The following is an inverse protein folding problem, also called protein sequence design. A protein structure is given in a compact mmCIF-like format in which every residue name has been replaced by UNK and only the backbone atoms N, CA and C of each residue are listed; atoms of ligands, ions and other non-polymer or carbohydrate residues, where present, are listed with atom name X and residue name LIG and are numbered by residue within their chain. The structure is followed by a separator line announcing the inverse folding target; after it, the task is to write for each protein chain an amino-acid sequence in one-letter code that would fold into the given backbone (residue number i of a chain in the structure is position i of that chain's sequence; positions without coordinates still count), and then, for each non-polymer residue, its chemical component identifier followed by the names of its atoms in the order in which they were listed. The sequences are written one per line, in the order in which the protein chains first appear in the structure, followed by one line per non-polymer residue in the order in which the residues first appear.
data_IF_239570849786
#
_entry.id   IF_239570849786
#
_cell.length_a   1.000
_cell.length_b   1.000
_cell.length_c   1.000
_cell.angle_alpha   90.00
_cell.angle_beta   90.00
_cell.angle_gamma   90.00
#
_symmetry.space_group_name_H-M   'P 1'
#
loop_
_entity.id
_entity.type
_entity.pdbx_description
1 polymer ?
#
# COMPACT_ATOMS: atom_id res chain seq x y z
N UNK A 1 22.07 -12.53 -14.51
CA UNK A 1 22.97 -12.23 -14.37
C UNK A 1 23.50 -10.71 -14.68
N UNK A 2 24.22 -9.66 -14.03
CA UNK A 2 24.17 -8.51 -14.66
C UNK A 2 25.70 -8.73 -15.16
N UNK A 3 25.81 -8.39 -16.20
CA UNK A 3 27.11 -8.44 -16.83
C UNK A 3 27.73 -6.94 -16.58
N UNK A 4 28.95 -6.62 -15.48
CA UNK A 4 30.25 -5.60 -16.02
C UNK A 4 31.07 -5.60 -16.88
N UNK A 5 30.43 -4.54 -17.83
CA UNK A 5 30.82 -3.85 -18.61
C UNK A 5 31.89 -2.72 -17.75
N UNK A 6 33.49 -3.34 -18.13
CA UNK A 6 34.71 -2.14 -17.65
C UNK A 6 34.88 -1.18 -19.13
N UNK A 7 35.11 -0.13 -18.54
CA UNK A 7 35.25 0.82 -19.99
C UNK A 7 37.57 0.82 -20.23
N UNK A 8 38.11 -0.18 -20.50
CA UNK A 8 39.40 0.12 -20.58
C UNK A 8 40.03 1.68 -21.15
N UNK A 9 39.30 2.28 -22.08
CA UNK A 9 39.88 2.77 -22.81
C UNK A 9 39.88 4.30 -22.02
N UNK A 10 39.19 4.59 -20.97
CA UNK A 10 39.78 5.61 -19.41
C UNK A 10 40.64 5.27 -18.34
N UNK A 11 41.83 5.87 -18.78
CA UNK A 11 42.58 5.64 -17.13
C UNK A 11 41.77 6.10 -15.84
N UNK A 12 41.43 5.28 -15.04
CA UNK A 12 41.04 5.33 -13.80
C UNK A 12 41.64 6.92 -12.92
N UNK A 13 40.53 7.56 -12.77
CA UNK A 13 40.97 8.84 -11.57
C UNK A 13 41.98 8.40 -10.92
N UNK A 14 43.25 9.09 -10.71
CA UNK A 14 44.26 8.97 -10.30
C UNK A 14 43.67 9.33 -8.49
N UNK A 15 43.33 8.38 -7.84
CA UNK A 15 42.88 8.73 -6.62
C UNK A 15 44.28 8.87 -6.00
N UNK A 16 43.99 10.45 -5.16
CA UNK A 16 44.90 11.03 -4.48
C UNK A 16 45.59 9.89 -3.38
N UNK A 17 46.86 9.58 -3.38
CA UNK A 17 47.67 9.11 -1.99
C UNK A 17 47.53 9.36 -1.03
N UNK A 18 46.48 9.20 0.11
CA UNK A 18 46.53 9.41 1.55
C UNK A 18 47.90 8.48 1.90
N UNK A 19 48.78 9.11 2.90
CA UNK A 19 49.61 8.21 3.36
C UNK A 19 48.65 6.76 4.10
N UNK A 20 48.00 6.89 4.41
CA UNK A 20 47.11 5.77 5.67
C UNK A 20 46.15 5.26 4.66
N UNK A 21 45.96 4.89 3.26
CA UNK A 21 44.91 4.55 2.71
C UNK A 21 45.85 3.33 1.84
N UNK A 22 46.10 2.35 2.56
CA UNK A 22 46.44 0.80 2.38
C UNK A 22 45.32 0.31 1.51
N UNK A 23 45.29 0.24 0.50
CA UNK A 23 44.09 -0.23 -0.81
C UNK A 23 44.42 -1.95 -0.27
N UNK A 24 43.74 -2.24 0.37
CA UNK A 24 43.42 -3.76 0.44
C UNK A 24 43.36 -4.29 -0.73
N UNK A 25 44.06 -5.64 -0.91
CA UNK A 25 43.85 -6.40 -2.43
C UNK A 25 42.48 -7.51 -2.28
N UNK A 26 41.91 -7.19 -3.18
CA UNK A 26 40.90 -8.35 -3.22
C UNK A 26 41.48 -10.26 -2.23
N UNK A 27 42.77 -10.38 -2.47
CA UNK A 27 43.26 -11.74 -2.29
C UNK A 27 43.14 -11.47 -0.77
N UNK A 28 43.69 -10.46 -0.02
CA UNK A 28 43.93 -10.20 1.12
C UNK A 28 42.17 -10.39 2.14
N UNK A 29 41.40 -9.57 1.38
CA UNK A 29 40.53 -9.25 1.69
C UNK A 29 39.65 -11.10 1.74
N UNK A 30 39.54 -11.69 1.13
CA UNK A 30 39.10 -13.10 0.83
C UNK A 30 39.72 -14.40 2.03
N UNK A 31 41.14 -13.76 2.03
CA UNK A 31 41.66 -14.47 2.83
C UNK A 31 41.27 -14.21 4.40
N UNK A 32 40.91 -12.67 4.61
CA UNK A 32 40.28 -12.74 5.84
C UNK A 32 39.04 -12.84 6.00
N UNK A 33 38.48 -13.19 4.90
CA UNK A 33 36.63 -13.75 4.87
C UNK A 33 37.21 -15.19 5.06
N UNK A 34 38.00 -15.74 4.45
CA UNK A 34 38.34 -17.19 4.75
C UNK A 34 39.08 -17.65 6.26
N UNK A 35 39.64 -16.32 6.89
CA UNK A 35 39.55 -16.12 8.16
C UNK A 35 39.24 -15.94 9.61
N UNK A 36 37.73 -15.36 8.87
CA UNK A 36 36.28 -15.44 9.69
C UNK A 36 36.06 -14.48 10.00
N UNK A 37 36.50 -13.11 8.78
CA UNK A 37 36.27 -11.62 8.48
C UNK A 37 34.77 -11.85 8.32
N UNK A 38 33.81 -11.22 9.72
CA UNK A 38 31.76 -11.24 9.11
C UNK A 38 32.03 -10.66 7.93
N UNK A 39 31.52 -10.32 7.17
CA UNK A 39 31.24 -9.51 5.91
C UNK A 39 29.87 -8.61 6.69
N UNK A 40 28.96 -9.06 7.10
CA UNK A 40 27.92 -8.63 7.98
C UNK A 40 28.10 -8.65 9.70
N UNK A 41 27.69 -7.37 10.11
CA UNK A 41 27.80 -7.39 11.45
C UNK A 41 26.87 -7.65 12.34
N UNK A 42 27.12 -8.79 13.63
CA UNK A 42 26.20 -9.12 14.39
C UNK A 42 24.55 -8.19 14.94
N UNK A 43 25.23 -7.10 14.48
CA UNK A 43 24.48 -5.90 14.81
C UNK A 43 23.37 -5.97 13.37
N UNK A 44 23.88 -5.61 12.47
CA UNK A 44 22.90 -6.12 10.74
C UNK A 44 22.59 -7.42 11.18
N UNK A 45 22.95 -8.30 11.83
CA UNK A 45 21.98 -9.61 11.97
C UNK A 45 20.77 -9.75 12.46
N UNK A 46 20.91 -8.88 13.67
CA UNK A 46 20.23 -8.47 14.48
C UNK A 46 19.15 -8.25 14.35
N UNK A 47 19.05 -6.63 13.65
CA UNK A 47 18.35 -6.02 12.59
C UNK A 47 17.95 -6.73 11.55
N UNK A 48 18.10 -7.74 11.37
CA UNK A 48 17.69 -8.18 9.64
C UNK A 48 16.34 -9.37 10.20
N UNK A 49 16.66 -9.85 11.85
CA UNK A 49 15.99 -10.93 12.24
C UNK A 49 14.74 -10.24 13.00
N UNK A 50 14.57 -8.90 13.71
CA UNK A 50 13.71 -7.44 13.75
C UNK A 50 13.01 -7.12 12.76
N UNK A 51 13.56 -7.20 12.04
CA UNK A 51 13.12 -6.56 10.65
C UNK A 51 12.07 -7.97 10.13
N UNK A 52 12.54 -8.67 9.96
CA UNK A 52 11.71 -10.35 9.52
C UNK A 52 10.63 -10.38 10.51
N UNK A 53 10.55 -10.73 11.95
CA UNK A 53 9.60 -10.31 12.52
C UNK A 53 8.85 -9.70 12.57
N UNK A 54 8.86 -8.27 12.88
CA UNK A 54 8.10 -7.11 12.33
C UNK A 54 7.66 -7.53 10.93
N UNK A 55 8.13 -7.89 10.00
CA UNK A 55 7.22 -8.26 8.88
C UNK A 55 6.15 -9.57 9.05
N UNK A 56 6.38 -10.33 9.29
CA UNK A 56 5.51 -11.40 10.38
C UNK A 56 4.50 -11.06 10.95
N UNK A 57 4.73 -10.39 11.66
CA UNK A 57 3.57 -9.68 12.69
C UNK A 57 2.38 -8.98 12.26
N UNK A 58 3.45 -8.09 11.03
CA UNK A 58 2.18 -7.10 9.92
C UNK A 58 1.55 -8.13 8.64
N UNK A 59 2.30 -9.45 8.62
CA UNK A 59 2.17 -10.57 7.62
C UNK A 59 0.36 -10.71 8.42
N UNK A 60 0.85 -11.16 9.53
CA UNK A 60 -0.77 -11.95 10.10
C UNK A 60 -1.88 -10.51 10.54
N UNK A 61 -1.51 -9.66 10.73
CA UNK A 61 -2.67 -8.78 10.74
C UNK A 61 -3.38 -8.47 10.06
N UNK A 62 -2.48 -8.55 8.70
CA UNK A 62 -3.29 -7.65 7.56
C UNK A 62 -3.68 -9.60 6.65
N UNK A 63 -3.46 -10.49 7.05
CA UNK A 63 -4.53 -12.00 6.54
C UNK A 63 -5.47 -11.94 7.75
N UNK A 64 -6.11 -11.34 8.79
CA UNK A 64 -6.55 -11.45 9.81
C UNK A 64 -8.00 -10.09 9.19
N UNK A 65 -7.13 -9.65 8.77
CA UNK A 65 -8.13 -7.66 7.89
C UNK A 65 -8.39 -8.27 6.72
N UNK A 66 -8.06 -9.30 6.01
CA UNK A 66 -8.21 -9.71 4.98
C UNK A 66 -9.74 -10.41 4.86
N UNK A 67 -9.00 -11.60 5.66
CA UNK A 67 -10.42 -12.02 6.18
C UNK A 67 -11.50 -11.52 7.16
N UNK A 68 -11.27 -10.69 7.74
CA UNK A 68 -12.52 -9.97 7.95
C UNK A 68 -13.46 -9.38 6.98
N UNK A 69 -12.58 -8.66 6.42
CA UNK A 69 -13.29 -7.86 4.64
C UNK A 69 -14.10 -8.91 3.71
N UNK A 70 -13.36 -10.35 3.38
CA UNK A 70 -13.80 -11.16 2.83
C UNK A 70 -15.21 -11.87 2.96
N UNK A 71 -15.57 -12.22 4.85
CA UNK A 71 -16.19 -12.63 5.52
C UNK A 71 -17.49 -12.07 5.48
N UNK A 72 -17.05 -10.69 5.55
CA UNK A 72 -18.13 -9.43 5.66
C UNK A 72 -18.61 -8.69 4.09
N UNK A 73 -17.98 -9.16 3.19
CA UNK A 73 -17.99 -8.63 1.90
C UNK A 73 -19.30 -8.30 1.28
N UNK A 74 -20.10 -8.81 1.37
CA UNK A 74 -21.84 -9.13 0.74
C UNK A 74 -22.25 -7.81 1.43
N UNK A 75 -21.88 -7.62 2.87
CA UNK A 75 -22.42 -6.88 3.98
C UNK A 75 -22.18 -5.53 3.07
N UNK A 76 -20.73 -5.14 3.08
CA UNK A 76 -20.06 -4.13 2.32
C UNK A 76 -20.50 -3.71 1.42
N UNK A 77 -20.34 -4.72 0.28
CA UNK A 77 -21.45 -4.58 -1.06
C UNK A 77 -22.87 -4.09 -1.11
N UNK A 78 -23.60 -4.62 -0.40
CA UNK A 78 -25.22 -3.90 -0.04
C UNK A 78 -24.85 -3.00 0.55
N UNK A 79 -23.97 -2.48 1.44
CA UNK A 79 -23.80 -0.19 1.75
C UNK A 79 -23.08 0.17 0.90
N UNK A 80 -22.62 -0.37 -0.22
CA UNK A 80 -22.13 0.64 -0.60
C UNK A 80 -21.61 1.65 -1.15
N UNK A 81 -22.82 2.06 -1.28
CA UNK A 81 -23.36 3.70 -1.96
C UNK A 81 -23.21 4.46 -0.47
N UNK A 82 -23.59 4.33 0.84
CA UNK A 82 -23.07 4.89 1.87
C UNK A 82 -21.80 4.95 2.94
N UNK A 83 -21.18 3.81 1.96
CA UNK A 83 -19.80 3.76 2.39
C UNK A 83 -18.99 4.66 1.28
N UNK A 84 -19.57 5.01 0.32
CA UNK A 84 -19.00 5.81 -1.10
C UNK A 84 -19.00 6.98 -0.22
N UNK A 85 -20.46 8.02 -0.08
CA UNK A 85 -20.66 8.70 0.69
C UNK A 85 -20.23 9.05 1.79
N UNK A 86 -19.80 8.65 2.52
CA UNK A 86 -19.34 8.55 4.24
C UNK A 86 -17.78 8.76 4.05
N UNK A 87 -17.34 10.13 4.23
CA UNK A 87 -15.53 10.03 3.81
C UNK A 87 -15.03 9.17 4.95
N UNK A 88 -15.34 8.79 6.27
CA UNK A 88 -14.73 8.35 7.63
C UNK A 88 -14.75 6.68 6.80
N UNK A 89 -16.10 6.28 6.51
CA UNK A 89 -15.76 4.68 5.69
C UNK A 89 -14.97 4.57 4.36
N UNK A 90 -15.11 5.87 3.84
CA UNK A 90 -14.45 5.71 2.18
C UNK A 90 -12.67 5.67 2.63
N UNK A 91 -12.06 5.92 3.62
CA UNK A 91 -11.23 6.24 3.37
C UNK A 91 -10.30 4.70 4.22
N UNK A 92 -10.83 4.14 4.68
CA UNK A 92 -10.63 3.02 5.64
C UNK A 92 -9.67 2.10 4.90
N UNK A 93 -8.12 1.84 5.26
CA UNK A 93 -7.48 0.96 4.47
C UNK A 93 -7.70 -0.57 4.27
N UNK A 94 -7.38 -0.73 2.84
CA UNK A 94 -7.79 -1.55 2.16
C UNK A 94 -6.58 -2.04 1.77
N UNK A 95 -5.20 -1.60 1.67
CA UNK A 95 -4.02 -2.07 0.70
C UNK A 95 -3.54 -4.23 0.74
N UNK A 96 -4.08 -4.52 1.73
CA UNK A 96 -3.71 -5.98 1.96
C UNK A 96 -4.92 -6.75 0.83
N UNK A 97 -5.97 -6.27 0.56
CA UNK A 97 -7.48 -6.95 0.35
C UNK A 97 -7.31 -7.28 -1.19
N UNK A 98 -6.08 -6.88 -2.38
CA UNK A 98 -6.03 -7.18 -3.69
C UNK A 98 -4.50 -7.23 -3.91
N UNK A 99 -4.19 -8.17 -4.01
CA UNK A 99 -2.55 -9.09 -4.66
C UNK A 99 -2.92 -8.82 -6.45
N UNK A 100 -1.51 -8.31 -6.89
CA UNK A 100 -1.17 -8.47 -7.97
C UNK A 100 0.09 -8.49 -8.40
N UNK A 101 0.68 -8.96 -9.51
CA UNK A 101 1.96 -8.63 -10.14
C UNK A 101 1.92 -9.59 -11.22
N UNK A 102 3.22 -8.96 -11.99
CA UNK A 102 3.45 -9.55 -12.97
C UNK A 102 5.16 -9.48 -13.44
N UNK A 103 5.38 -10.55 -14.47
CA UNK A 103 6.40 -11.27 -15.10
C UNK A 103 7.46 -9.53 -15.57
N UNK A 104 8.40 -9.43 -14.73
CA UNK A 104 9.62 -7.94 -15.58
C UNK A 104 8.79 -7.17 -14.72
N UNK A 105 7.89 -7.31 -14.18
CA UNK A 105 7.60 -5.74 -13.12
C UNK A 105 6.75 -5.40 -12.17
N UNK A 106 6.90 -6.52 -11.30
CA UNK A 106 7.26 -7.48 -10.08
C UNK A 106 5.60 -7.08 -9.67
N UNK A 107 5.68 -7.70 -8.14
CA UNK A 107 4.56 -7.15 -7.12
C UNK A 107 3.68 -5.92 -7.68
N UNK A 108 2.43 -5.86 -7.35
CA UNK A 108 1.37 -4.88 -7.40
C UNK A 108 1.71 -3.90 -6.04
N UNK A 109 2.44 -2.39 -6.04
CA UNK A 109 2.09 -1.51 -5.27
C UNK A 109 0.86 -1.26 -4.56
N UNK A 110 0.28 -1.65 -3.70
CA UNK A 110 -1.02 -0.97 -3.09
C UNK A 110 -1.14 0.26 -2.10
N UNK A 111 0.35 0.49 -1.50
CA UNK A 111 0.41 1.34 -0.93
C UNK A 111 2.01 2.14 -1.64
N UNK A 112 2.16 3.71 -1.43
CA UNK A 112 2.94 4.52 -2.62
C UNK A 112 3.23 5.59 -1.02
N UNK A 113 4.48 5.74 -0.57
CA UNK A 113 4.85 7.04 0.09
C UNK A 113 5.47 8.19 -0.64
N UNK A 114 5.42 9.22 -0.59
CA UNK A 114 5.96 10.62 -0.80
C UNK A 114 6.58 11.22 0.21
N UNK A 115 7.58 12.22 0.48
CA UNK A 115 7.89 13.28 1.12
C UNK A 115 7.03 14.65 0.94
N UNK A 116 6.82 14.99 2.28
CA UNK A 116 6.41 16.22 2.00
C UNK A 116 6.87 17.26 2.76
N UNK A 117 7.50 18.17 2.95
CA UNK A 117 8.23 18.66 3.60
C UNK A 117 8.96 18.15 4.71
N UNK A 118 9.79 17.37 4.63
CA UNK A 118 10.62 16.60 5.28
C UNK A 118 10.04 14.84 6.12
N UNK A 119 8.30 15.53 5.90
CA UNK A 119 7.65 14.17 6.50
C UNK A 119 7.07 13.54 5.18
N UNK A 120 7.20 11.44 5.58
CA UNK A 120 7.27 10.76 4.83
C UNK A 120 5.49 10.45 4.99
N UNK A 121 4.65 10.70 3.98
CA UNK A 121 3.27 10.51 3.80
C UNK A 121 2.80 9.19 2.99
N UNK A 122 2.35 8.20 3.99
CA UNK A 122 1.53 6.83 3.06
C UNK A 122 0.37 7.13 2.44
N UNK A 123 -0.05 6.81 1.39
CA UNK A 123 -1.13 6.46 0.82
C UNK A 123 -1.05 4.82 0.63
N UNK A 124 -2.55 4.35 1.51
CA UNK A 124 -2.75 2.98 0.94
C UNK A 124 -3.76 3.14 0.32
N UNK A 125 -4.12 1.90 -0.67
CA UNK A 125 -5.69 1.63 -1.53
C UNK A 125 -6.91 2.12 -0.32
N UNK A 126 -7.69 2.98 -0.34
CA UNK A 126 -8.39 3.20 -0.11
C UNK A 126 -9.92 2.03 -0.30
N UNK A 127 -10.90 2.24 0.94
CA UNK A 127 -12.15 0.40 0.75
C UNK A 127 -13.20 1.86 -0.31
N UNK A 128 -13.08 3.01 -0.75
CA UNK A 128 -13.66 3.96 -1.45
C UNK A 128 -13.65 3.26 -2.82
N UNK A 129 -11.98 3.43 -3.00
CA UNK A 129 -11.07 3.12 -4.51
C UNK A 129 -10.94 1.80 -4.63
N UNK A 130 -11.14 0.52 -3.75
CA UNK A 130 -11.39 -0.82 -4.17
C UNK A 130 -12.52 -0.93 -4.60
N UNK A 131 -13.75 -0.53 -3.77
CA UNK A 131 -14.91 -0.71 -4.43
C UNK A 131 -15.57 -0.08 -5.58
N UNK A 132 -15.11 0.94 -5.73
CA UNK A 132 -15.09 1.26 -7.46
C UNK A 132 -14.34 0.65 -8.61
N UNK A 133 -13.25 -0.45 -8.14
CA UNK A 133 -12.78 -1.28 -8.76
C UNK A 133 -13.05 -2.62 -8.93
N UNK A 134 -13.85 -2.83 -7.97
CA UNK A 134 -15.04 -3.63 -8.18
C UNK A 134 -16.36 -3.90 -8.99
N UNK A 135 -16.09 -3.04 -9.59
CA UNK A 135 -17.30 -2.27 -10.26
C UNK A 135 -17.54 -2.39 -11.98
N UNK A 136 -16.19 -2.79 -11.78
CA UNK A 136 -15.79 -2.79 -13.33
C UNK A 136 -15.77 -4.20 -13.74
N UNK A 137 -15.62 -4.06 -14.98
CA UNK A 137 -16.44 -5.68 -15.92
C UNK A 137 -14.99 -6.33 -16.00
N UNK A 138 -13.82 -5.57 -15.91
CA UNK A 138 -12.80 -6.46 -15.41
C UNK A 138 -11.91 -7.04 -14.57
N UNK A 139 -12.78 -6.55 -13.08
CA UNK A 139 -13.21 -7.11 -11.94
C UNK A 139 -14.14 -8.02 -11.14
N UNK A 140 -15.32 -7.82 -12.46
CA UNK A 140 -16.40 -8.99 -11.96
C UNK A 140 -16.12 -9.99 -12.93
N UNK A 141 -16.85 -10.87 -11.98
CA UNK A 141 -17.18 -12.16 -12.53
C UNK A 141 -17.75 -13.10 -12.32
N UNK A 142 -19.23 -13.42 -13.35
CA UNK A 142 -20.39 -14.48 -12.91
C UNK A 142 -19.82 -15.33 -12.28
N UNK A 143 -20.53 -15.81 -10.81
CA UNK A 143 -20.20 -17.09 -10.06
C UNK A 143 -21.49 -17.75 -10.33
N UNK A 144 -21.15 -19.46 -10.28
CA UNK A 144 -21.80 -20.27 -10.39
C UNK A 144 -23.36 -20.19 -9.56
N UNK A 145 -23.40 -19.77 -8.57
CA UNK A 145 -23.61 -19.67 -7.51
C UNK A 145 -25.52 -18.58 -8.17
N UNK A 146 -24.98 -17.60 -9.20
CA UNK A 146 -25.78 -16.62 -9.67
C UNK A 146 -25.28 -15.32 -9.31
N UNK A 147 -24.69 -15.21 -8.38
CA UNK A 147 -24.26 -14.21 -8.11
C UNK A 147 -22.85 -13.36 -8.30
N UNK A 148 -22.04 -12.31 -8.14
CA UNK A 148 -21.31 -11.95 -8.88
C UNK A 148 -20.00 -11.64 -7.80
N UNK A 149 -18.78 -12.91 -8.44
CA UNK A 149 -17.91 -12.59 -7.76
C UNK A 149 -16.65 -11.79 -7.93
N UNK A 150 -15.89 -11.13 -7.31
CA UNK A 150 -14.82 -10.11 -7.54
C UNK A 150 -13.57 -10.57 -7.45
N UNK A 151 -12.57 -10.25 -7.90
CA UNK A 151 -11.32 -10.08 -8.49
C UNK A 151 -10.24 -9.61 -7.13
N UNK A 152 -10.09 -10.48 -6.52
CA UNK A 152 -9.24 -10.81 -5.33
C UNK A 152 -7.59 -10.48 -5.31
N UNK A 153 -7.05 -10.86 -6.65
CA UNK A 153 -5.86 -11.38 -7.17
C UNK A 153 -5.57 -11.32 -8.44
N UNK A 154 -4.37 -11.57 -9.33
CA UNK A 154 -3.94 -11.52 -10.52
C UNK A 154 -2.35 -11.85 -10.29
N UNK A 155 -2.30 -12.26 -11.71
CA UNK A 155 -0.74 -12.55 -11.75
C UNK A 155 -0.69 -12.97 -13.34
N UNK A 156 0.38 -12.39 -13.87
CA UNK A 156 0.59 -12.08 -15.65
C UNK A 156 1.79 -11.93 -16.31
N UNK A 157 1.82 -11.47 -17.51
CA UNK A 157 3.03 -11.10 -18.22
C UNK A 157 2.27 -10.27 -18.87
N UNK A 158 3.11 -8.73 -18.93
CA UNK A 158 2.69 -7.63 -19.67
C UNK A 158 2.94 -7.77 -21.37
N UNK A 159 4.11 -8.49 -21.39
CA UNK A 159 4.59 -8.93 -22.82
C UNK A 159 3.12 -9.38 -23.41
N UNK A 160 2.93 -10.18 -23.13
CA UNK A 160 2.12 -11.34 -23.69
C UNK A 160 1.05 -10.72 -23.21
N UNK A 161 0.24 -10.11 -22.60
CA UNK A 161 -0.96 -9.77 -22.16
C UNK A 161 -1.55 -10.69 -21.20
N UNK A 162 -1.13 -11.98 -21.19
CA UNK A 162 -1.91 -13.04 -20.46
C UNK A 162 -1.71 -12.77 -19.01
N UNK A 163 -3.12 -13.25 -18.11
CA UNK A 163 -3.14 -13.04 -17.07
C UNK A 163 -3.87 -14.26 -16.29
N UNK A 164 -3.58 -14.56 -14.72
CA UNK A 164 -4.46 -15.47 -14.06
C UNK A 164 -4.63 -14.94 -13.06
N UNK A 165 -6.41 -14.80 -12.81
CA UNK A 165 -6.46 -14.53 -11.81
C UNK A 165 -8.21 -15.25 -10.78
N UNK A 166 -7.48 -14.62 -9.54
CA UNK A 166 -8.43 -15.44 -8.43
C UNK A 166 -9.48 -14.39 -7.89
N UNK A 167 -11.08 -14.73 -7.97
CA UNK A 167 -12.11 -13.81 -7.77
C UNK A 167 -12.93 -14.57 -6.75
N UNK A 168 -13.44 -13.90 -5.66
CA UNK A 168 -14.35 -14.42 -4.59
C UNK A 168 -15.78 -14.18 -4.44
N UNK A 169 -16.62 -14.81 -4.44
CA UNK A 169 -18.09 -14.68 -4.42
C UNK A 169 -18.10 -14.04 -2.93
N UNK A 170 -18.74 -13.24 -2.81
CA UNK A 170 -19.70 -12.49 -1.66
C UNK A 170 -20.87 -13.60 -0.92
N UNK A 171 -21.35 -14.56 -2.12
CA UNK A 171 -22.76 -15.01 -1.86
C UNK A 171 -22.50 -16.69 -1.20
N UNK A 172 -21.51 -17.41 -1.70
CA UNK A 172 -20.96 -18.56 -1.65
C UNK A 172 -19.70 -18.57 -0.93
N UNK A 173 -19.25 -17.64 -0.31
CA UNK A 173 -17.80 -17.59 -0.33
C UNK A 173 -17.10 -18.54 -0.60
N UNK A 174 -17.23 -18.68 -2.23
CA UNK A 174 -16.35 -19.81 -2.67
C UNK A 174 -15.57 -18.86 -4.06
N UNK A 175 -14.02 -19.61 -4.43
CA UNK A 175 -13.24 -18.82 -5.11
C UNK A 175 -13.51 -19.24 -6.24
N UNK A 176 -13.41 -18.42 -7.95
CA UNK A 176 -13.30 -19.16 -9.09
C UNK A 176 -11.92 -18.52 -9.73
N UNK A 177 -11.15 -19.08 -10.43
CA UNK A 177 -10.05 -18.93 -11.42
C UNK A 177 -10.81 -18.75 -12.55
N UNK A 178 -9.79 -17.28 -13.23
CA UNK A 178 -10.55 -16.77 -14.33
C UNK A 178 -8.85 -16.48 -15.32
N UNK A 179 -9.26 -16.79 -16.54
CA UNK A 179 -7.92 -16.65 -17.28
C UNK A 179 -8.79 -16.06 -18.59
N UNK A 180 -7.74 -15.72 -19.40
CA UNK A 180 -8.09 -15.11 -20.68
C UNK A 180 -8.28 -13.34 -20.36
N UNK A 181 -8.06 -13.03 -19.72
CA UNK A 181 -8.06 -11.13 -19.24
C UNK A 181 -6.71 -10.36 -19.57
N UNK A 182 -6.40 -9.32 -19.82
CA UNK A 182 -5.78 -8.77 -20.15
C UNK A 182 -4.64 -8.17 -18.90
N UNK A 183 -3.62 -8.50 -18.83
CA UNK A 183 -2.80 -8.46 -18.15
C UNK A 183 -2.68 -6.56 -17.23
N UNK A 184 -2.49 -5.85 -18.60
CA UNK A 184 -2.53 -4.45 -18.30
C UNK A 184 -3.96 -3.72 -17.99
N UNK A 185 -4.66 -4.65 -18.30
CA UNK A 185 -6.11 -4.28 -17.90
C UNK A 185 -6.89 -4.31 -16.38
N UNK A 186 -6.02 -5.10 -15.90
CA UNK A 186 -5.53 -5.42 -13.68
C UNK A 186 -4.73 -4.61 -13.82
N UNK A 187 -3.34 -4.55 -14.16
CA UNK A 187 -2.32 -3.83 -13.18
C UNK A 187 -2.19 -2.03 -13.19
N UNK A 188 -2.30 -2.12 -14.81
CA UNK A 188 -2.18 -0.43 -14.75
C UNK A 188 -3.83 0.26 -14.49
N UNK A 189 -4.55 -0.39 -14.62
CA UNK A 189 -5.94 0.14 -14.24
C UNK A 189 -5.92 0.53 -12.50
N UNK A 190 -5.59 -0.47 -11.77
CA UNK A 190 -4.96 -0.67 -10.00
C UNK A 190 -4.20 0.77 -10.06
N UNK A 191 -3.21 0.81 -10.89
CA UNK A 191 -1.82 1.65 -10.83
C UNK A 191 -2.06 2.77 -10.68
N UNK A 192 -3.26 3.42 -12.24
CA UNK A 192 -3.87 4.44 -12.29
C UNK A 192 -4.80 5.26 -11.32
N UNK A 193 -5.55 3.87 -10.64
CA UNK A 193 -6.56 4.53 -9.78
C UNK A 193 -5.83 4.90 -8.48
N UNK A 194 -4.72 4.25 -8.19
CA UNK A 194 -4.14 4.27 -6.68
C UNK A 194 -2.99 5.67 -7.24
N UNK A 195 -2.51 5.81 -8.42
CA UNK A 195 -2.14 7.53 -8.50
C UNK A 195 -2.69 8.45 -7.95
N UNK A 196 -3.97 7.95 -8.55
CA UNK A 196 -5.08 9.50 -8.49
C UNK A 196 -5.58 9.57 -7.41
N UNK A 197 -5.87 8.69 -6.62
CA UNK A 197 -6.00 8.40 -5.47
C UNK A 197 -4.43 9.55 -4.25
N UNK A 198 -3.51 9.04 -4.77
CA UNK A 198 -2.02 9.81 -4.47
C UNK A 198 -2.03 11.13 -4.36
N UNK A 199 -2.40 11.48 -5.88
CA UNK A 199 -2.36 12.71 -6.11
C UNK A 199 -3.69 13.93 -5.65
N UNK A 200 -4.30 12.91 -5.48
CA UNK A 200 -5.71 13.48 -3.97
C UNK A 200 -5.61 13.84 -2.80
N UNK A 201 -4.44 13.00 -2.63
CA UNK A 201 -4.24 13.13 -1.03
C UNK A 201 -3.16 14.30 -0.90
N UNK A 202 -2.20 14.30 -2.11
CA UNK A 202 -0.36 15.17 -1.79
C UNK A 202 -1.54 16.47 -1.79
N UNK A 203 -2.39 16.96 -2.79
CA UNK A 203 -3.01 18.07 -3.36
C UNK A 203 -4.05 18.87 -2.07
N UNK A 204 -4.83 17.74 -0.88
CA UNK A 204 -5.25 17.82 0.33
C UNK A 204 -4.22 18.40 0.90
N UNK A 205 -3.45 17.32 0.85
CA UNK A 205 -2.41 17.68 2.17
C UNK A 205 -1.77 19.46 2.17
N UNK A 206 -1.26 19.79 0.58
CA UNK A 206 -0.30 20.57 0.30
C UNK A 206 -1.18 21.86 1.20
N UNK A 207 -2.80 21.57 0.24
CA UNK A 207 -3.95 23.01 0.92
C UNK A 207 -3.69 23.00 1.95
N UNK A 208 -3.26 21.91 2.84
CA UNK A 208 -4.04 22.05 4.24
C UNK A 208 -2.84 22.66 4.91
N UNK A 209 -1.59 22.20 4.31
CA UNK A 209 -0.07 22.68 5.06
C UNK A 209 0.19 23.94 4.62
N UNK A 210 -0.15 25.35 3.85
CA UNK A 210 0.05 26.16 2.87
C UNK A 210 -1.01 26.74 3.82
N UNK A 211 -1.98 26.44 4.35
CA UNK A 211 -3.24 27.40 5.45
C UNK A 211 -2.31 27.45 6.86
N UNK A 212 -1.93 26.28 7.33
CA UNK A 212 -1.01 26.45 8.15
C UNK A 212 -0.23 26.86 8.22
N UNK A 213 0.72 27.28 7.62
CA UNK A 213 1.73 27.86 7.10
C UNK A 213 1.29 29.38 7.40
N UNK A 214 0.15 29.99 6.82
CA UNK A 214 -0.14 31.44 6.60
C UNK A 214 -0.95 31.39 8.19
N UNK A 215 -1.31 30.72 8.54
CA UNK A 215 -1.99 30.87 10.28
C UNK A 215 -0.81 30.80 11.25
N UNK A 216 0.16 30.07 11.11
CA UNK A 216 1.48 30.08 11.66
C UNK A 216 2.35 31.39 11.89
N UNK A 217 2.28 32.44 10.50
CA UNK A 217 2.71 33.62 10.30
C UNK A 217 2.03 34.61 11.10
N UNK A 218 0.88 34.56 10.92
CA UNK A 218 -0.06 35.66 11.26
C UNK A 218 0.13 35.00 13.20
N UNK A 219 0.21 34.23 13.88
CA UNK A 219 0.23 33.89 15.08
C UNK A 219 2.03 34.73 15.89
N UNK A 220 2.88 34.19 14.79
CA UNK A 220 4.29 34.82 15.12
C UNK A 220 3.64 36.35 14.82
N UNK A 221 3.58 36.90 14.23
CA UNK A 221 2.99 38.33 13.50
C UNK A 221 2.41 39.12 14.98
N UNK A 222 1.90 38.28 15.91
CA UNK A 222 0.82 38.70 17.28
C UNK A 222 1.67 38.51 18.37
N UNK A 223 2.90 38.14 18.20
CA UNK A 223 3.94 37.84 19.71
C UNK A 223 3.80 36.79 20.28
N UNK A 224 3.01 35.93 19.94
CA UNK A 224 2.16 34.53 20.32
C UNK A 224 2.96 33.57 20.49
N UNK A 225 3.98 33.31 21.02
CA UNK A 225 4.88 31.60 20.46
C UNK A 225 5.64 31.27 21.54
N UNK A 226 5.48 30.19 21.91
CA UNK A 226 5.91 29.25 22.44
C UNK A 226 5.78 28.21 21.53
N UNK A 227 7.05 27.84 20.82
CA UNK A 227 7.16 26.61 19.34
C UNK A 227 6.70 25.35 19.62
N UNK A 228 5.32 25.19 18.49
CA UNK A 228 4.87 24.10 18.26
C UNK A 228 5.43 24.13 16.25
N UNK A 229 5.38 23.02 15.79
CA UNK A 229 5.60 22.92 14.73
C UNK A 229 4.87 23.05 13.40
N UNK A 230 4.68 23.55 12.49
CA UNK A 230 3.22 23.49 11.45
C UNK A 230 2.61 22.36 11.29
N UNK A 231 3.06 20.95 11.65
CA UNK A 231 2.42 19.94 11.51
C UNK A 231 1.78 19.96 12.76
N UNK A 232 1.74 20.09 14.10
CA UNK A 232 0.67 20.52 15.36
C UNK A 232 -0.22 20.81 15.16
N UNK A 233 -0.67 21.92 13.97
CA UNK A 233 -1.89 21.96 13.50
C UNK A 233 -2.82 21.14 12.65
N UNK A 234 -1.93 20.20 12.14
CA UNK A 234 -2.33 19.01 11.03
C UNK A 234 -3.08 18.18 11.74
N UNK A 235 -4.73 18.57 11.39
CA UNK A 235 -5.64 17.34 12.47
C UNK A 235 -6.14 16.48 10.64
N UNK A 236 -6.83 15.03 10.89
CA UNK A 236 -7.54 14.72 9.80
C UNK A 236 -8.98 15.26 10.02
N UNK A 237 -9.31 14.60 9.02
CA UNK A 237 -10.95 14.95 8.82
C UNK A 237 -11.71 14.10 9.39
N UNK A 238 -11.76 13.52 10.47
CA UNK A 238 -12.47 13.21 11.60
C UNK A 238 -12.44 12.39 12.08
N UNK A 239 -12.93 11.07 13.13
CA UNK A 239 -12.96 10.31 13.92
C UNK A 239 -12.69 8.92 13.37
N UNK A 240 -11.15 8.62 13.43
CA UNK A 240 -10.74 7.40 12.83
C UNK A 240 -11.88 5.82 12.77
N UNK A 241 -11.55 5.44 12.21
CA UNK A 241 -12.69 4.14 11.44
C UNK A 241 -11.58 3.00 11.02
N UNK A 242 -11.95 1.63 11.40
CA UNK A 242 -11.20 0.33 11.05
C UNK A 242 -12.45 0.07 10.45
N UNK A 243 -11.96 -1.27 9.80
CA UNK A 243 -12.64 -2.31 9.28
C UNK A 243 -13.54 -2.74 10.13
N UNK A 244 -13.54 -2.92 11.29
CA UNK A 244 -14.06 -3.77 12.43
C UNK A 244 -15.27 -2.72 13.04
N UNK A 245 -14.92 -1.60 12.90
CA UNK A 245 -15.74 -0.39 13.64
C UNK A 245 -17.13 -0.76 12.46
N UNK A 246 -16.48 -0.12 11.29
CA UNK A 246 -17.57 -0.02 10.31
C UNK A 246 -18.24 -1.38 9.92
N UNK A 247 -18.20 -2.63 10.27
CA UNK A 247 -18.78 -3.51 9.95
C UNK A 247 -19.38 -3.68 11.35
N UNK A 248 -19.26 -3.39 12.03
CA UNK A 248 -20.39 -3.44 12.99
C UNK A 248 -21.21 -2.43 13.31
N UNK A 249 -20.67 -1.25 12.85
CA UNK A 249 -21.83 -0.17 12.28
C UNK A 249 -22.69 -0.34 11.87
N UNK A 250 -22.84 -0.91 10.65
CA UNK A 250 -23.41 -1.59 9.62
C UNK A 250 -24.36 -2.66 9.73
N UNK A 251 -23.71 -3.46 11.04
CA UNK A 251 -24.51 -4.67 11.54
C UNK A 251 -25.76 -4.26 12.53
N UNK A 252 -25.49 -3.16 13.40
CA UNK A 252 -26.43 -2.59 14.29
C UNK A 252 -27.48 -1.70 13.36
N UNK A 253 -27.46 -1.22 12.41
CA UNK A 253 -27.93 -0.25 10.98
C UNK A 253 -29.02 -1.73 10.68
N UNK A 254 -28.27 -2.88 9.83
CA UNK A 254 -29.46 -3.59 9.34
C UNK A 254 -30.35 -4.13 10.60
N UNK A 255 -30.03 -4.45 12.07
CA UNK A 255 -30.71 -5.04 13.00
C UNK A 255 -31.27 -3.82 13.07
N UNK A 256 -31.79 -2.25 13.50
CA UNK A 256 -32.71 -1.75 13.93
C UNK A 256 -33.32 -1.52 12.66
N UNK A 257 -32.97 -1.62 10.94
CA UNK A 257 -34.33 -1.51 9.85
C UNK A 257 -34.72 -2.85 10.11
N UNK A 258 -34.58 -3.83 10.56
CA UNK A 258 -34.76 -5.37 10.47
C UNK A 258 -36.11 -5.26 11.77
N UNK A 259 -35.91 -4.67 13.14
CA UNK A 259 -36.67 -4.32 14.15
C UNK A 259 -37.79 -3.36 13.64
N UNK A 260 -37.36 -1.93 12.95
CA UNK A 260 -38.44 -0.65 12.61
C UNK A 260 -39.69 -1.74 11.73
N UNK A 261 -39.02 -2.49 10.86
CA UNK A 261 -39.89 -2.73 9.68
C UNK A 261 -40.92 -4.32 10.11
N UNK A 262 -40.28 -4.26 11.12
CA UNK A 262 -41.52 -5.15 12.22
C UNK A 262 -42.91 -4.89 12.91
N UNK A 263 -42.76 -3.35 13.22
CA UNK A 263 -43.41 -2.31 13.58
C UNK A 263 -44.43 -1.88 12.83
#
# INVERSE_FOLDING_TARGET
MATIFIDDSKPFPVIPEQPDNRHESALEFFKRQAAGLKLISDEMEQETREQEEMRKLQEKSFERKKKLLFDNLDLILRHRDEILATPRYANIDTHYAIKGGGLYVGPLSTSRAFNIAGSIVRVNLRLATLLRIWETDQFKVECKCGGTAVIRSFTGSPLSGSSRATAYCPECKQEAHVANRSFGGYFWYLQKKLSKDVETVARDFIAKWTLAETDHEKKVAEGKYKDPKPGDDFHGDGTPCNLETLINELRMKEFEESVNSQK
#
